data_IF_487038900536
#
_entry.id   IF_487038900536
#
_cell.length_a   1.000
_cell.length_b   1.000
_cell.length_c   1.000
_cell.angle_alpha   90.00
_cell.angle_beta   90.00
_cell.angle_gamma   90.00
#
_symmetry.space_group_name_H-M   'P 1'
#
loop_
_entity.id
_entity.type
_entity.pdbx_description
1 polymer ?
#
# COMPACT_ATOMS: atom_id res chain seq x y z
N UNK A 1 -9.60 -13.94 34.90
CA UNK A 1 -8.31 -13.83 34.27
C UNK A 1 -7.97 -15.18 34.17
N UNK A 2 -7.22 -14.37 32.70
CA UNK A 2 -7.20 -15.34 31.48
C UNK A 2 -5.22 -15.20 31.39
N UNK A 3 -4.74 -15.87 31.40
CA UNK A 3 -3.10 -15.90 31.28
C UNK A 3 -2.73 -15.95 29.64
N UNK A 4 -1.89 -14.97 29.55
CA UNK A 4 -1.58 -14.70 28.28
C UNK A 4 -0.53 -15.32 27.89
N UNK A 5 -0.31 -16.64 27.53
CA UNK A 5 1.57 -17.33 26.90
C UNK A 5 2.00 -16.58 25.98
N UNK A 6 3.46 -16.06 25.66
CA UNK A 6 4.05 -15.71 24.83
C UNK A 6 4.74 -17.13 23.87
N UNK A 7 4.27 -17.04 22.71
CA UNK A 7 5.23 -18.01 22.03
C UNK A 7 6.28 -17.63 21.01
N UNK A 8 6.84 -18.69 21.33
CA UNK A 8 8.42 -18.55 20.82
C UNK A 8 8.57 -18.53 19.66
N UNK A 9 9.54 -18.05 19.65
CA UNK A 9 10.89 -17.54 18.05
C UNK A 9 11.13 -18.87 17.52
N UNK A 10 10.42 -19.05 16.44
CA UNK A 10 10.77 -20.67 15.37
C UNK A 10 11.82 -19.51 14.19
N UNK A 11 12.96 -19.85 14.47
CA UNK A 11 14.23 -19.99 13.43
C UNK A 11 13.71 -20.54 12.25
N UNK A 12 14.01 -20.51 11.21
CA UNK A 12 13.95 -20.70 9.49
C UNK A 12 15.41 -20.23 8.94
N UNK A 13 15.90 -22.09 8.37
CA UNK A 13 16.99 -21.72 8.00
C UNK A 13 16.77 -21.48 6.53
N UNK A 14 18.06 -20.62 5.88
CA UNK A 14 17.70 -20.14 4.22
C UNK A 14 18.66 -21.36 3.82
N UNK A 15 18.19 -22.12 2.66
CA UNK A 15 18.92 -22.84 1.60
C UNK A 15 19.07 -21.99 0.22
N UNK A 16 20.49 -21.98 0.10
CA UNK A 16 21.05 -21.39 -0.78
C UNK A 16 21.11 -22.06 -1.99
N UNK A 17 20.44 -22.35 -3.03
CA UNK A 17 20.74 -21.74 -4.34
C UNK A 17 21.36 -21.62 -5.31
N UNK A 18 22.46 -21.76 -5.70
CA UNK A 18 22.75 -20.83 -6.97
C UNK A 18 22.65 -21.31 -8.28
N UNK A 19 22.42 -20.71 -9.35
CA UNK A 19 22.40 -21.62 -10.47
C UNK A 19 22.90 -20.47 -11.63
N UNK A 20 24.36 -20.94 -12.23
CA UNK A 20 25.14 -20.08 -13.11
C UNK A 20 24.29 -20.52 -14.46
N UNK A 21 23.93 -19.77 -15.62
CA UNK A 21 24.11 -20.15 -16.95
C UNK A 21 24.57 -18.74 -17.94
N UNK A 22 25.59 -18.93 -18.40
CA UNK A 22 26.34 -18.34 -19.39
C UNK A 22 25.20 -18.09 -20.93
N UNK A 23 25.53 -16.68 -21.78
CA UNK A 23 26.14 -16.88 -23.06
C UNK A 23 24.84 -16.45 -24.10
N UNK A 24 25.21 -15.58 -24.89
CA UNK A 24 24.63 -15.31 -26.33
C UNK A 24 24.63 -14.09 -27.06
N UNK A 25 25.61 -13.52 -27.31
CA UNK A 25 25.74 -12.93 -28.51
C UNK A 25 25.17 -12.81 -29.88
N UNK A 26 24.57 -12.22 -30.71
CA UNK A 26 24.41 -12.44 -31.92
C UNK A 26 24.43 -10.66 -32.38
N UNK A 27 24.91 -10.02 -33.51
CA UNK A 27 24.73 -8.98 -34.17
C UNK A 27 24.16 -9.18 -35.32
N UNK A 28 23.28 -8.39 -35.80
CA UNK A 28 22.76 -8.53 -37.43
C UNK A 28 22.20 -7.58 -37.96
N UNK A 29 22.78 -6.57 -38.53
CA UNK A 29 23.05 -5.34 -39.86
C UNK A 29 21.70 -5.40 -40.29
N UNK A 30 21.68 -3.64 -40.49
CA UNK A 30 20.78 -2.88 -41.65
C UNK A 30 21.39 -3.19 -43.27
N UNK A 31 20.56 -2.77 -44.52
CA UNK A 31 20.33 -0.97 -44.60
C UNK A 31 18.88 -1.13 -45.61
N UNK A 32 18.42 -0.01 -45.36
CA UNK A 32 18.15 0.46 -46.49
C UNK A 32 17.15 0.23 -47.46
N UNK A 33 15.90 0.95 -47.79
CA UNK A 33 15.72 2.42 -48.72
C UNK A 33 14.35 2.69 -48.95
N UNK A 34 14.19 4.05 -49.04
CA UNK A 34 12.96 4.52 -49.69
C UNK A 34 12.74 4.54 -51.08
N UNK A 35 11.31 4.52 -51.41
CA UNK A 35 11.72 5.96 -52.37
C UNK A 35 10.41 7.10 -51.93
N UNK A 36 10.29 7.91 -52.01
CA UNK A 36 8.87 8.93 -52.24
C UNK A 36 8.03 8.94 -53.20
N UNK A 37 6.90 9.20 -52.88
CA UNK A 37 6.08 10.73 -53.80
C UNK A 37 4.48 10.72 -53.54
N UNK A 38 4.38 12.09 -53.35
CA UNK A 38 3.43 12.54 -54.00
C UNK A 38 2.15 12.86 -52.79
N UNK A 39 1.99 14.19 -52.74
CA UNK A 39 0.99 15.10 -52.35
C UNK A 39 -0.66 14.97 -52.70
N UNK A 40 -1.38 14.82 -51.54
CA UNK A 40 -3.15 15.10 -52.21
C UNK A 40 -3.13 15.83 -50.78
N UNK A 41 -3.38 17.05 -50.45
CA UNK A 41 -3.98 17.95 -49.64
C UNK A 41 -5.14 17.82 -49.44
N UNK A 42 -5.53 17.65 -48.26
CA UNK A 42 -7.36 17.32 -47.56
C UNK A 42 -7.60 18.24 -46.42
N UNK A 43 -8.05 19.07 -46.21
CA UNK A 43 -8.65 20.01 -44.65
C UNK A 43 -8.75 19.30 -43.22
N UNK A 44 -7.88 19.69 -42.70
CA UNK A 44 -7.91 19.42 -41.51
C UNK A 44 -8.87 20.18 -41.04
N UNK A 45 -10.11 19.09 -39.82
CA UNK A 45 -10.39 19.79 -38.60
C UNK A 45 -9.41 20.15 -37.35
N UNK A 46 -9.87 21.12 -36.25
CA UNK A 46 -9.05 21.37 -35.53
C UNK A 46 -9.03 20.65 -34.68
N UNK A 47 -7.59 19.98 -34.89
CA UNK A 47 -7.00 19.26 -33.32
C UNK A 47 -6.50 19.45 -32.42
N UNK A 48 -7.87 18.70 -31.31
CA UNK A 48 -7.52 19.13 -29.84
C UNK A 48 -5.74 18.98 -29.56
N UNK A 49 -5.27 20.05 -29.16
CA UNK A 49 -3.92 19.74 -28.42
C UNK A 49 -3.72 19.12 -27.30
N UNK A 50 -4.01 17.81 -26.63
CA UNK A 50 -3.32 17.01 -26.11
C UNK A 50 -2.06 17.61 -26.11
N UNK A 51 -2.03 18.61 -24.87
CA UNK A 51 -0.37 18.77 -24.61
C UNK A 51 0.07 17.57 -23.69
N UNK A 52 0.46 16.57 -23.95
CA UNK A 52 1.57 15.95 -23.34
C UNK A 52 2.90 16.64 -22.83
N UNK A 53 2.90 17.07 -21.62
CA UNK A 53 3.90 17.99 -21.12
C UNK A 53 5.05 16.60 -21.09
N UNK A 54 6.02 16.40 -21.60
CA UNK A 54 6.83 15.56 -21.41
C UNK A 54 7.72 15.93 -20.59
N UNK A 55 7.69 15.22 -18.99
CA UNK A 55 8.21 16.08 -18.03
C UNK A 55 9.67 16.20 -18.29
N UNK A 56 10.06 17.66 -17.91
CA UNK A 56 11.63 17.80 -18.08
C UNK A 56 12.81 16.79 -17.25
N UNK A 57 13.88 16.55 -17.29
CA UNK A 57 14.83 15.74 -16.82
C UNK A 57 14.80 15.79 -15.17
N UNK A 58 14.65 17.29 -14.53
CA UNK A 58 14.15 17.15 -12.99
C UNK A 58 13.17 16.63 -12.60
N UNK A 59 11.66 16.77 -13.20
CA UNK A 59 10.49 16.22 -13.16
C UNK A 59 10.65 14.47 -12.81
N UNK A 60 11.35 13.78 -14.05
CA UNK A 60 11.72 12.54 -13.70
C UNK A 60 12.33 11.99 -12.51
N UNK A 61 13.43 12.97 -12.45
CA UNK A 61 14.34 12.83 -11.34
C UNK A 61 13.78 12.90 -10.00
N UNK A 62 12.97 13.67 -9.71
CA UNK A 62 11.64 14.22 -8.49
C UNK A 62 10.74 12.94 -8.26
N UNK A 63 10.38 12.48 -9.51
CA UNK A 63 9.32 11.11 -9.03
C UNK A 63 9.84 9.98 -8.66
N UNK A 64 11.43 9.68 -9.47
CA UNK A 64 12.26 8.56 -9.21
C UNK A 64 12.54 8.65 -7.31
N UNK A 65 12.81 9.81 -6.91
CA UNK A 65 13.30 10.34 -5.52
C UNK A 65 12.02 9.71 -5.12
N UNK A 66 10.74 10.43 -5.29
CA UNK A 66 9.32 10.17 -4.23
C UNK A 66 9.60 8.63 -4.09
N UNK A 67 8.89 8.02 -5.64
CA UNK A 67 8.99 6.24 -5.54
C UNK A 67 9.88 5.71 -4.77
N UNK A 68 11.51 6.18 -4.86
CA UNK A 68 12.26 5.25 -4.10
C UNK A 68 12.00 5.69 -2.57
N UNK A 69 11.42 6.82 -2.06
CA UNK A 69 11.04 6.69 -0.84
C UNK A 69 9.93 6.40 -0.20
N UNK A 70 9.10 5.23 -1.58
CA UNK A 70 7.75 4.66 -0.84
C UNK A 70 6.37 5.27 -1.65
N UNK A 71 6.43 6.47 -1.99
CA UNK A 71 5.20 7.31 -2.98
C UNK A 71 4.75 5.78 -4.17
N UNK A 72 3.40 6.07 -3.58
CA UNK A 72 2.61 5.29 -4.66
C UNK A 72 2.19 5.70 -5.86
N UNK A 73 2.64 5.14 -6.83
CA UNK A 73 2.52 6.15 -8.20
C UNK A 73 1.30 6.33 -8.69
N UNK A 74 0.50 7.44 -9.10
CA UNK A 74 -1.03 7.67 -9.51
C UNK A 74 -1.24 6.53 -10.57
N UNK A 75 -0.45 6.09 -11.05
CA UNK A 75 -1.17 5.05 -11.92
C UNK A 75 -0.81 3.56 -11.95
N UNK A 76 -0.47 3.21 -10.32
CA UNK A 76 -0.87 2.44 -9.67
C UNK A 76 -1.84 1.45 -10.19
N UNK A 77 -1.33 0.50 -10.39
CA UNK A 77 -2.60 -0.94 -10.73
C UNK A 77 -2.94 -1.37 -8.96
N UNK A 78 -3.92 -1.65 -8.87
CA UNK A 78 -4.97 -2.25 -7.13
C UNK A 78 -5.13 -3.28 -7.77
N UNK A 79 -4.37 -4.52 -6.79
CA UNK A 79 -5.21 -5.59 -7.38
C UNK A 79 -7.03 -5.92 -6.13
N UNK A 80 -7.52 -6.62 -6.71
CA UNK A 80 -8.55 -7.08 -5.44
C UNK A 80 -8.31 -8.28 -4.64
N UNK A 81 -8.28 -8.23 -3.25
CA UNK A 81 -7.80 -9.33 -2.57
C UNK A 81 -9.02 -9.84 -1.78
N UNK A 82 -9.61 -10.75 -2.06
CA UNK A 82 -10.55 -11.52 -1.76
C UNK A 82 -10.47 -12.81 -0.14
N UNK A 83 -11.23 -12.27 0.62
CA UNK A 83 -10.23 -12.98 1.76
C UNK A 83 -11.82 -13.65 2.16
N UNK A 84 -12.56 -14.89 1.86
CA UNK A 84 -13.61 -15.49 2.00
C UNK A 84 -13.90 -16.40 3.30
N UNK A 85 -12.50 -16.48 3.52
CA UNK A 85 -12.87 -17.79 5.05
C UNK A 85 -13.02 -16.20 6.41
N UNK A 86 -12.22 -14.88 6.25
CA UNK A 86 -12.98 -13.60 7.32
C UNK A 86 -13.47 -12.87 6.95
N UNK A 87 -14.25 -13.35 5.43
CA UNK A 87 -15.68 -12.96 4.92
C UNK A 87 -15.69 -11.19 4.72
N UNK A 88 -14.37 -11.16 3.81
CA UNK A 88 -14.20 -9.34 3.15
C UNK A 88 -13.25 -9.59 1.83
N UNK A 89 -12.98 -7.97 1.24
CA UNK A 89 -12.66 -7.89 0.32
C UNK A 89 -11.99 -6.88 0.54
N UNK A 90 -10.62 -5.99 -0.36
CA UNK A 90 -10.01 -5.17 -0.20
C UNK A 90 -9.35 -5.08 -1.21
N UNK A 91 -8.74 -4.01 -1.72
CA UNK A 91 -7.50 -3.70 -2.81
C UNK A 91 -6.60 -3.31 -1.92
N UNK A 92 -5.68 -4.03 -3.07
CA UNK A 92 -4.13 -3.35 -2.33
C UNK A 92 -3.04 -3.62 -3.63
N UNK A 93 -1.80 -2.49 -3.74
CA UNK A 93 -1.24 -2.51 -4.79
C UNK A 93 -0.49 -3.22 -5.19
N UNK A 94 -0.77 -3.47 -6.62
CA UNK A 94 0.33 -4.67 -6.78
C UNK A 94 1.63 -4.62 -7.02
N UNK A 95 2.33 -5.80 -6.69
CA UNK A 95 3.67 -5.84 -5.99
C UNK A 95 3.86 -5.73 -4.85
N UNK A 96 2.55 -5.53 -4.01
CA UNK A 96 3.34 -5.48 -2.63
C UNK A 96 3.32 -7.10 -1.80
N UNK A 97 4.38 -7.44 -1.24
CA UNK A 97 4.35 -8.84 -0.24
C UNK A 97 3.31 -8.64 0.56
N UNK A 98 2.48 -9.64 0.15
CA UNK A 98 1.45 -10.38 1.23
C UNK A 98 2.12 -11.33 2.53
N UNK A 99 1.76 -11.20 3.72
CA UNK A 99 2.28 -11.94 4.64
C UNK A 99 1.09 -12.02 5.58
N UNK A 100 1.40 -13.09 6.26
CA UNK A 100 0.41 -13.24 7.72
C UNK A 100 -1.11 -14.63 7.31
N UNK A 101 -1.74 -15.09 8.37
CA UNK A 101 -2.72 -15.52 8.39
C UNK A 101 -4.24 -15.17 7.87
N UNK A 102 -5.24 -16.12 7.84
CA UNK A 102 -6.50 -15.28 7.54
C UNK A 102 -7.19 -14.28 7.91
N UNK A 103 -7.01 -14.34 9.02
CA UNK A 103 -7.22 -13.61 10.45
C UNK A 103 -6.70 -11.97 10.62
N UNK A 104 -4.93 -12.00 10.31
CA UNK A 104 -4.52 -10.98 10.32
C UNK A 104 -3.50 -10.65 8.91
N UNK A 105 -4.05 -9.84 7.83
CA UNK A 105 -3.36 -10.37 6.71
C UNK A 105 -2.33 -8.49 6.18
N UNK A 106 -1.44 -9.12 5.93
CA UNK A 106 -0.57 -7.82 5.48
C UNK A 106 0.07 -7.64 4.44
N UNK A 107 0.06 -6.71 3.89
CA UNK A 107 0.88 -6.27 2.43
C UNK A 107 1.53 -4.82 2.69
N UNK A 108 2.56 -4.92 1.98
CA UNK A 108 3.90 -4.29 2.53
C UNK A 108 4.77 -4.13 1.23
N UNK A 109 5.03 -2.48 1.20
CA UNK A 109 6.56 -2.58 0.09
C UNK A 109 6.89 -1.26 1.10
N UNK A 110 8.68 -1.52 0.93
CA UNK A 110 9.28 -1.02 1.53
C UNK A 110 8.47 -0.71 3.30
N UNK A 111 8.44 0.85 3.24
CA UNK A 111 7.76 0.85 4.57
C UNK A 111 5.98 1.44 4.75
N UNK A 112 5.87 1.31 3.47
CA UNK A 112 4.00 1.60 3.59
C UNK A 112 4.05 -0.27 3.92
N UNK A 113 2.67 0.38 4.85
CA UNK A 113 1.60 -1.28 5.26
C UNK A 113 0.51 -0.81 4.84
N UNK A 114 -0.49 -1.85 4.05
CA UNK A 114 -1.95 -2.28 4.54
C UNK A 114 -2.10 -3.48 5.47
N UNK A 115 -2.39 -3.58 6.34
CA UNK A 115 -3.01 -4.45 7.36
C UNK A 115 -4.52 -4.53 7.45
N UNK A 116 -5.10 -5.65 7.90
CA UNK A 116 -6.28 -6.03 7.53
C UNK A 116 -6.34 -7.32 8.74
N UNK A 117 -7.02 -6.51 9.89
CA UNK A 117 -7.07 -8.04 10.92
C UNK A 117 -8.55 -8.20 11.34
N UNK A 118 -9.08 -9.18 11.57
CA UNK A 118 -10.45 -9.47 11.33
C UNK A 118 -11.16 -10.44 12.83
N UNK A 119 -11.53 -9.54 13.66
CA UNK A 119 -11.90 -10.03 14.97
C UNK A 119 -13.20 -9.97 15.32
N UNK A 120 -13.92 -11.10 16.58
CA UNK A 120 -14.54 -11.09 16.44
C UNK A 120 -15.25 -10.10 18.02
N UNK A 121 -16.06 -9.45 18.08
CA UNK A 121 -16.34 -8.73 19.25
C UNK A 121 -17.64 -7.71 18.71
N UNK A 122 -18.11 -6.86 19.64
CA UNK A 122 -19.01 -5.96 19.83
C UNK A 122 -18.76 -4.86 18.97
N UNK A 123 -19.57 -4.02 18.52
CA UNK A 123 -19.03 -2.95 17.75
C UNK A 123 -18.75 -1.89 18.33
N UNK A 124 -17.43 -1.65 17.73
CA UNK A 124 -16.03 -0.69 18.64
C UNK A 124 -17.09 0.75 18.69
N UNK A 125 -16.87 1.31 19.95
CA UNK A 125 -16.68 3.34 20.15
C UNK A 125 -15.78 4.00 19.89
N UNK A 126 -15.85 5.14 20.33
CA UNK A 126 -14.60 6.24 20.09
C UNK A 126 -14.03 6.04 21.35
N UNK A 127 -14.59 5.39 22.35
CA UNK A 127 -14.41 5.71 24.26
C UNK A 127 -13.49 4.15 23.98
N UNK A 128 -13.98 3.09 23.46
CA UNK A 128 -13.39 1.88 23.48
C UNK A 128 -11.93 1.73 22.04
N UNK A 129 -11.91 2.48 21.48
CA UNK A 129 -10.76 2.25 20.66
C UNK A 129 -9.71 3.30 21.52
N UNK A 130 -10.24 4.25 22.22
CA UNK A 130 -9.02 5.36 22.66
C UNK A 130 -8.47 4.55 23.76
N UNK A 131 -9.14 3.49 24.62
CA UNK A 131 -8.36 2.91 25.45
C UNK A 131 -7.37 1.56 25.02
N UNK A 132 -7.83 1.07 23.38
CA UNK A 132 -7.10 0.30 23.07
C UNK A 132 -5.75 1.07 22.12
N UNK A 133 -6.05 2.15 21.60
CA UNK A 133 -4.60 2.75 21.72
C UNK A 133 -3.81 3.61 22.45
N UNK A 134 -4.07 3.61 23.41
CA UNK A 134 -3.73 4.22 24.97
C UNK A 134 -2.60 2.92 24.92
N UNK A 135 -3.15 1.69 25.07
CA UNK A 135 -2.05 0.81 25.47
C UNK A 135 -1.29 0.20 24.07
N UNK A 136 -1.17 0.55 23.22
CA UNK A 136 -0.57 0.57 22.00
C UNK A 136 1.01 0.62 22.45
N UNK A 137 1.64 -0.55 22.17
CA UNK A 137 3.28 0.26 22.86
C UNK A 137 4.08 1.16 21.57
N UNK A 138 4.20 2.08 22.02
CA UNK A 138 4.75 3.15 21.05
C UNK A 138 4.00 3.59 20.00
N UNK A 139 2.95 3.68 20.09
CA UNK A 139 2.09 4.56 19.49
C UNK A 139 1.93 6.00 20.08
N UNK A 140 1.88 7.07 19.48
CA UNK A 140 1.28 8.64 19.88
C UNK A 140 -0.02 8.65 18.89
N UNK A 141 -1.02 8.76 19.30
CA UNK A 141 -1.98 9.36 18.51
C UNK A 141 -2.31 10.59 18.47
N UNK A 142 -2.13 10.99 17.18
CA UNK A 142 -2.33 12.10 16.45
C UNK A 142 -3.30 12.99 16.19
N UNK A 143 -4.63 12.36 15.36
CA UNK A 143 -6.28 12.51 15.53
C UNK A 143 -6.71 11.48 16.64
N UNK A 144 -7.61 11.65 17.36
CA UNK A 144 -8.61 10.90 18.18
C UNK A 144 -9.83 10.52 17.18
N UNK A 145 -10.35 8.97 18.23
CA UNK A 145 -10.91 8.29 17.04
C UNK A 145 -12.33 8.76 17.45
N UNK A 146 -12.80 8.88 15.67
CA UNK A 146 -14.04 9.40 15.56
C UNK A 146 -14.60 8.63 14.59
N UNK A 147 -16.55 9.20 14.65
CA UNK A 147 -17.25 8.44 14.11
C UNK A 147 -17.06 8.60 12.70
N UNK A 148 -16.92 7.99 11.31
CA UNK A 148 -16.79 8.47 9.97
C UNK A 148 -17.85 7.23 8.93
N UNK A 149 -17.65 7.44 8.01
CA UNK A 149 -18.48 6.25 7.08
C UNK A 149 -17.24 6.05 6.00
N UNK A 150 -17.45 4.57 5.78
CA UNK A 150 -16.37 4.41 4.51
C UNK A 150 -17.30 3.25 3.50
N UNK A 151 -17.58 3.84 2.95
CA UNK A 151 -18.53 3.34 1.35
C UNK A 151 -20.12 3.22 1.71
N UNK A 152 -20.62 3.74 2.52
CA UNK A 152 -21.49 3.69 3.47
C UNK A 152 -21.79 2.79 4.68
N UNK A 153 -20.72 2.39 4.79
CA UNK A 153 -20.66 1.65 5.83
C UNK A 153 -20.27 2.31 7.47
N UNK A 154 -20.60 2.09 8.52
CA UNK A 154 -20.47 3.19 9.43
C UNK A 154 -18.81 2.43 10.12
N UNK A 155 -18.17 3.60 10.59
CA UNK A 155 -16.63 2.97 11.25
C UNK A 155 -16.17 3.79 11.92
N UNK A 156 -15.11 3.84 12.43
CA UNK A 156 -14.02 4.86 13.33
C UNK A 156 -13.23 4.70 12.70
N UNK A 157 -12.39 6.65 12.61
CA UNK A 157 -11.21 6.58 11.99
C UNK A 157 -10.36 7.19 13.27
N UNK A 158 -9.35 6.80 13.36
CA UNK A 158 -8.01 7.55 14.21
C UNK A 158 -6.75 7.87 13.33
N UNK A 159 -6.09 8.35 13.89
CA UNK A 159 -4.43 8.31 13.05
C UNK A 159 -3.41 8.01 14.58
N UNK A 160 -2.28 7.50 14.56
CA UNK A 160 -1.34 7.60 15.55
C UNK A 160 0.21 7.67 14.38
N UNK A 161 1.11 7.69 15.28
CA UNK A 161 2.43 7.87 14.84
C UNK A 161 3.58 6.43 15.61
N UNK A 162 3.69 5.38 15.08
CA UNK A 162 4.50 4.61 15.62
C UNK A 162 5.70 4.31 14.81
N UNK A 163 7.03 3.57 15.63
CA UNK A 163 8.18 3.41 15.02
C UNK A 163 7.83 1.91 13.83
N UNK A 164 8.34 2.13 12.70
CA UNK A 164 8.65 0.56 12.07
C UNK A 164 9.75 -0.39 12.54
N UNK A 165 9.44 -1.44 12.26
CA UNK A 165 10.61 -2.79 12.03
C UNK A 165 11.76 -1.98 11.26
N UNK A 166 12.89 -2.16 12.19
CA UNK A 166 14.28 -1.69 11.28
C UNK A 166 13.88 -2.46 10.43
N UNK A 167 14.35 -1.57 8.66
CA UNK A 167 15.12 -2.22 7.62
C UNK A 167 15.46 -3.52 7.48
N UNK A 168 15.55 -4.29 6.75
CA UNK A 168 16.41 -5.65 6.94
C UNK A 168 17.79 -5.61 6.34
N UNK A 169 17.99 -4.50 5.65
CA UNK A 169 19.31 -4.14 4.50
C UNK A 169 19.70 -3.05 5.59
N UNK A 170 19.52 -2.06 6.16
CA UNK A 170 20.17 -0.65 6.84
C UNK A 170 20.21 -1.03 7.75
N UNK A 171 19.38 -1.56 8.70
CA UNK A 171 19.38 -0.95 9.94
C UNK A 171 18.06 0.09 10.69
N UNK A 172 17.79 0.80 9.77
CA UNK A 172 17.22 1.88 10.24
C UNK A 172 15.39 1.69 10.33
N UNK A 173 14.96 2.35 11.26
CA UNK A 173 13.81 2.66 11.30
C UNK A 173 13.27 3.97 11.07
N UNK A 174 12.15 3.72 10.65
CA UNK A 174 11.31 5.31 9.98
C UNK A 174 9.96 5.54 11.04
N UNK A 175 9.44 6.63 11.17
CA UNK A 175 8.35 6.94 11.89
C UNK A 175 7.23 6.93 10.86
N UNK A 176 6.07 6.11 11.06
CA UNK A 176 5.11 5.78 10.17
C UNK A 176 4.12 6.61 10.97
N UNK A 177 3.09 6.97 9.98
CA UNK A 177 2.09 8.08 10.14
C UNK A 177 1.21 6.34 10.11
N UNK A 178 -0.16 6.04 10.78
CA UNK A 178 -1.25 5.00 10.62
C UNK A 178 -2.52 5.59 10.79
N UNK A 179 -2.74 5.40 9.81
CA UNK A 179 -4.76 5.60 9.34
C UNK A 179 -5.21 4.33 9.57
N UNK A 180 -5.48 4.29 10.77
CA UNK A 180 -6.55 3.51 11.67
C UNK A 180 -8.17 2.92 11.56
N UNK A 181 -8.35 1.99 10.85
CA UNK A 181 -10.06 2.10 10.51
C UNK A 181 -10.63 1.08 10.98
N UNK A 182 -11.76 1.11 12.18
CA UNK A 182 -12.46 -0.25 12.34
C UNK A 182 -13.79 -0.30 11.56
N UNK A 183 -14.13 -1.37 11.03
CA UNK A 183 -15.43 -1.54 10.13
C UNK A 183 -15.76 -2.80 11.31
N UNK A 184 -17.29 -2.64 11.23
CA UNK A 184 -17.74 -4.05 11.71
C UNK A 184 -19.25 -3.96 11.18
N UNK A 185 -19.75 -5.83 10.51
CA UNK A 185 -20.82 -6.39 10.36
C UNK A 185 -21.03 -7.31 11.30
N UNK A 186 -22.28 -7.23 11.99
CA UNK A 186 -22.63 -8.10 13.46
C UNK A 186 -21.75 -8.34 14.33
N UNK A 187 -21.25 -9.29 15.15
CA UNK A 187 -20.07 -9.67 15.53
C UNK A 187 -18.83 -9.89 15.35
N UNK A 188 -18.52 -8.96 13.79
CA UNK A 188 -16.85 -9.27 12.73
C UNK A 188 -16.58 -7.49 13.26
N UNK A 189 -15.38 -7.48 13.25
CA UNK A 189 -14.74 -6.35 13.83
C UNK A 189 -13.53 -6.61 12.47
N UNK A 190 -13.43 -5.46 11.75
CA UNK A 190 -11.72 -5.63 11.00
C UNK A 190 -11.64 -4.34 11.32
N UNK A 191 -10.30 -4.10 11.62
CA UNK A 191 -9.50 -3.02 11.91
C UNK A 191 -8.30 -3.04 10.30
N UNK A 192 -8.45 -2.13 9.92
CA UNK A 192 -7.69 -1.83 8.50
C UNK A 192 -6.60 -0.50 9.02
N UNK A 193 -5.56 -0.66 8.95
CA UNK A 193 -4.27 -0.09 8.65
C UNK A 193 -3.53 0.44 8.06
N UNK A 194 -3.35 1.36 7.25
CA UNK A 194 -2.48 2.27 5.86
C UNK A 194 -1.71 3.32 6.50
N UNK A 195 -0.36 2.70 6.34
CA UNK A 195 0.79 3.34 6.85
C UNK A 195 1.58 3.67 6.31
N UNK A 196 2.34 4.64 6.45
CA UNK A 196 3.23 5.77 5.46
C UNK A 196 4.37 6.33 6.10
N UNK A 197 5.82 6.07 6.12
CA UNK A 197 6.29 6.58 6.17
C UNK A 197 6.19 8.59 6.95
N UNK A 198 6.28 9.16 7.91
CA UNK A 198 6.28 10.78 8.18
C UNK A 198 7.37 11.25 8.24
N UNK A 199 8.84 10.71 9.09
CA UNK A 199 9.42 11.19 9.25
C UNK A 199 10.89 9.75 9.02
N UNK A 200 12.15 10.53 8.54
CA UNK A 200 12.62 11.42 8.01
C UNK A 200 12.26 12.59 6.80
N UNK A 201 11.05 11.47 5.76
CA UNK A 201 10.72 11.62 4.65
C UNK A 201 9.77 11.42 5.14
N UNK A 202 8.85 12.24 4.42
CA UNK A 202 7.25 12.40 4.46
C UNK A 202 7.17 11.58 3.29
N UNK A 203 5.59 10.77 3.21
CA UNK A 203 5.64 10.11 1.85
C UNK A 203 4.02 10.48 1.52
N UNK A 204 3.57 10.58 0.27
CA UNK A 204 2.16 11.22 0.43
C UNK A 204 1.41 10.17 -0.52
N UNK A 205 1.04 9.27 0.23
CA UNK A 205 -0.02 8.15 -0.23
C UNK A 205 -1.46 8.75 0.28
N UNK A 206 -2.38 9.69 0.38
CA UNK A 206 -3.51 9.52 1.14
C UNK A 206 -4.14 9.56 -0.08
N UNK A 207 -4.30 9.46 -1.57
CA UNK A 207 -5.26 9.44 -2.73
C UNK A 207 -5.31 7.51 -2.32
N UNK A 208 -4.26 7.45 -2.64
CA UNK A 208 -4.40 4.99 -2.84
C UNK A 208 -5.19 4.91 -1.29
N UNK A 209 -4.39 5.60 -0.52
CA UNK A 209 -4.91 4.85 1.10
C UNK A 209 -6.34 5.02 0.53
N UNK A 210 -7.39 6.81 0.21
CA UNK A 210 -8.50 6.62 -0.08
C UNK A 210 -8.85 5.72 -0.90
N UNK A 211 -8.38 4.96 -1.69
CA UNK A 211 -8.69 4.47 -2.88
C UNK A 211 -9.27 2.95 -2.26
N UNK A 212 -7.97 2.52 -1.22
CA UNK A 212 -8.05 1.00 -0.88
C UNK A 212 -8.96 0.99 0.28
N UNK A 213 -9.16 2.04 1.12
CA UNK A 213 -9.95 2.12 2.17
C UNK A 213 -11.54 1.60 1.15
N UNK A 214 -11.78 3.09 0.70
CA UNK A 214 -13.19 2.53 0.15
C UNK A 214 -13.30 1.56 -0.95
N UNK A 215 -12.36 0.55 -0.62
CA UNK A 215 -12.66 -0.54 -1.50
C UNK A 215 -13.10 -2.14 -0.65
N UNK A 216 -12.89 -1.40 0.56
CA UNK A 216 -13.68 -2.45 1.21
C UNK A 216 -14.82 -2.75 1.57
N UNK A 217 -15.43 -4.07 1.50
CA UNK A 217 -16.28 -4.92 1.45
C UNK A 217 -16.42 -6.20 2.50
N UNK A 218 -17.64 -6.01 3.11
CA UNK A 218 -17.85 -7.46 3.57
C UNK A 218 -18.57 -8.25 2.88
N UNK A 219 -18.57 -9.57 2.85
CA UNK A 219 -18.89 -10.73 2.02
C UNK A 219 -19.68 -11.24 3.17
#
# INVERSE_FOLDING_TARGET
>A
MARWNPIAALCVVVLATTLTACGGSSMGSQPTTAPSSTSRARTTPPASHSVTTNPGPGALQAEAKSAAAGDIPDNQVFLAFNNPRAGYLVKYPEGWAQSGPTGDVTFRDKNNIVRVVVTKGPPPSPKSVKRELAVLRGATVTTPPLRTTVSGSRAIHAVYETRSAPNPVTGKAVTLGVDRYYLWKGKRVAIVDLGSPVAPVKVDNVDAYRLIIQSFRWR
#
